data_IF_793401297519
#
_entry.id   IF_793401297519
#
_cell.length_a   1.000
_cell.length_b   1.000
_cell.length_c   1.000
_cell.angle_alpha   90.00
_cell.angle_beta   90.00
_cell.angle_gamma   90.00
#
_symmetry.space_group_name_H-M   'P 1'
#
loop_
_entity.id
_entity.type
_entity.pdbx_description
1 polymer ?
#
# COMPACT_ATOMS: atom_id res chain seq x y z
N UNK A 1 -17.74 -6.30 -10.34
CA UNK A 1 -16.30 -6.74 -10.87
C UNK A 1 -15.37 -7.31 -8.87
N UNK A 2 -15.12 -8.33 -9.19
CA UNK A 2 -14.62 -9.48 -7.28
C UNK A 2 -13.18 -9.28 -7.39
N UNK A 3 -12.47 -8.23 -6.76
CA UNK A 3 -11.08 -8.33 -6.73
C UNK A 3 -10.50 -8.69 -5.23
N UNK A 4 -9.04 -9.35 -5.36
CA UNK A 4 -8.52 -10.05 -4.14
C UNK A 4 -7.27 -9.08 -4.39
N UNK A 5 -7.56 -7.95 -3.09
CA UNK A 5 -6.25 -7.43 -2.50
C UNK A 5 -4.86 -8.28 -1.96
N UNK A 6 -3.86 -8.24 -2.53
CA UNK A 6 -2.99 -8.90 -1.41
C UNK A 6 -1.65 -7.91 -1.28
N UNK A 7 -0.89 -8.13 0.13
CA UNK A 7 -0.06 -7.30 0.50
C UNK A 7 0.78 -8.01 1.49
N UNK A 8 2.11 -8.38 1.16
CA UNK A 8 3.32 -9.34 1.75
C UNK A 8 4.66 -8.37 2.27
N UNK A 9 4.44 -6.86 1.09
CA UNK A 9 5.39 -6.54 1.21
C UNK A 9 6.34 -5.32 2.57
N UNK A 10 5.26 -5.57 3.61
CA UNK A 10 5.51 -5.12 4.91
C UNK A 10 5.67 -5.83 5.76
N UNK A 11 6.10 -5.53 7.10
CA UNK A 11 5.41 -5.95 8.24
C UNK A 11 3.96 -6.58 8.48
N UNK A 12 3.20 -5.72 8.04
CA UNK A 12 1.27 -6.05 7.98
C UNK A 12 1.44 -7.09 6.83
N UNK A 13 1.07 -7.79 6.70
CA UNK A 13 0.48 -9.45 6.06
C UNK A 13 -1.06 -8.77 5.46
N UNK A 14 -1.52 -8.36 4.51
CA UNK A 14 -2.44 -8.43 4.19
C UNK A 14 -3.36 -8.55 3.13
N UNK A 15 -4.56 -9.10 2.95
CA UNK A 15 -5.51 -9.80 2.62
C UNK A 15 -6.85 -8.54 2.00
N UNK A 16 -7.75 -8.32 1.09
CA UNK A 16 -8.80 -7.93 1.07
C UNK A 16 -9.66 -8.14 -0.07
N UNK A 17 -11.10 -8.34 0.31
CA UNK A 17 -11.88 -8.83 -0.95
C UNK A 17 -12.83 -7.30 -1.61
N UNK A 18 -12.49 -6.69 -2.62
CA UNK A 18 -13.39 -5.74 -3.13
C UNK A 18 -14.08 -5.96 -4.17
N UNK A 19 -15.41 -5.62 -4.01
CA UNK A 19 -16.48 -5.86 -5.04
C UNK A 19 -16.24 -4.11 -5.42
N UNK A 20 -16.59 -3.81 -7.15
CA UNK A 20 -16.64 -2.92 -7.47
C UNK A 20 -17.97 -2.16 -7.35
N UNK A 21 -19.37 -2.94 -7.29
CA UNK A 21 -20.46 -2.24 -7.16
C UNK A 21 -20.76 -1.99 -5.54
N UNK A 22 -20.24 -3.08 -4.68
CA UNK A 22 -20.83 -3.28 -3.03
C UNK A 22 -19.86 -2.80 -2.11
N UNK A 23 -18.55 -2.26 -2.74
CA UNK A 23 -17.46 -2.11 -2.09
C UNK A 23 -16.45 -2.61 -1.10
N UNK A 24 -16.01 -2.66 -0.37
CA UNK A 24 -15.51 -3.68 0.92
C UNK A 24 -16.13 -4.81 1.21
N UNK A 25 -15.82 -5.96 1.10
CA UNK A 25 -16.28 -7.25 1.68
C UNK A 25 -16.11 -7.52 2.93
N UNK A 26 -14.57 -7.76 2.53
CA UNK A 26 -13.59 -7.82 3.86
C UNK A 26 -11.76 -7.49 3.91
N UNK A 27 -11.81 -7.63 5.39
CA UNK A 27 -9.98 -7.48 5.50
C UNK A 27 -9.88 -7.95 6.22
N UNK A 28 -8.30 -8.82 5.93
CA UNK A 28 -7.90 -9.45 7.22
C UNK A 28 -6.25 -9.24 7.23
N UNK A 29 -5.92 -8.13 8.48
CA UNK A 29 -4.72 -7.40 8.40
C UNK A 29 -3.63 -8.18 9.87
N UNK A 30 -2.86 -8.49 9.52
CA UNK A 30 -1.98 -9.40 10.65
C UNK A 30 -0.43 -9.10 10.76
N UNK A 31 0.10 -8.33 11.66
CA UNK A 31 1.35 -7.78 11.99
C UNK A 31 2.44 -9.10 11.94
N UNK A 32 3.10 -9.41 11.32
CA UNK A 32 4.11 -10.61 11.43
C UNK A 32 5.34 -10.20 11.25
N UNK A 33 6.13 -10.91 12.42
CA UNK A 33 7.99 -10.75 12.41
C UNK A 33 8.32 -11.79 11.74
N UNK A 34 7.79 -12.65 11.20
CA UNK A 34 8.39 -14.23 10.42
C UNK A 34 7.77 -14.26 9.90
N UNK A 35 7.88 -15.04 8.98
CA UNK A 35 7.15 -16.27 8.08
C UNK A 35 5.87 -15.57 7.44
N UNK A 36 6.15 -14.76 6.33
CA UNK A 36 4.02 -14.54 5.83
C UNK A 36 4.25 -15.20 5.11
N UNK A 37 4.53 -16.53 4.21
CA UNK A 37 4.40 -17.73 3.44
C UNK A 37 3.50 -18.17 4.11
N UNK A 38 3.27 -18.53 5.78
CA UNK A 38 2.65 -19.98 6.41
C UNK A 38 1.10 -19.24 6.70
N UNK A 39 1.26 -17.79 6.55
CA UNK A 39 -0.79 -17.06 7.21
C UNK A 39 -1.32 -16.55 5.78
N UNK A 40 -0.60 -16.53 5.24
CA UNK A 40 -1.33 -15.75 3.85
C UNK A 40 -2.61 -16.13 3.09
N UNK A 41 -2.35 -17.75 3.05
CA UNK A 41 -2.79 -18.87 2.65
C UNK A 41 -3.92 -18.94 3.46
N UNK A 42 -4.42 -19.19 4.91
CA UNK A 42 -5.23 -19.21 5.76
C UNK A 42 -5.97 -18.52 5.81
N UNK A 43 -5.38 -17.06 5.44
CA UNK A 43 -6.04 -15.44 5.67
C UNK A 43 -6.95 -15.14 4.63
N UNK A 44 -6.39 -16.07 3.14
CA UNK A 44 -7.02 -15.91 2.05
C UNK A 44 -8.54 -17.01 2.28
N UNK A 45 -8.14 -17.93 2.70
CA UNK A 45 -9.24 -18.73 2.98
C UNK A 45 -10.49 -18.53 4.12
N UNK A 46 -10.14 -17.77 4.75
CA UNK A 46 -10.89 -17.36 6.03
C UNK A 46 -11.46 -16.38 5.81
N UNK A 47 -10.96 -15.27 4.72
CA UNK A 47 -11.75 -13.99 3.94
C UNK A 47 -12.82 -14.63 3.14
N UNK A 48 -12.49 -15.69 2.21
CA UNK A 48 -13.42 -15.88 1.35
C UNK A 48 -14.60 -16.85 1.68
N UNK A 49 -13.89 -17.42 3.08
CA UNK A 49 -15.18 -18.06 4.12
C UNK A 49 -16.65 -17.31 4.59
N UNK A 50 -15.57 -15.81 5.12
CA UNK A 50 -16.85 -14.90 5.69
C UNK A 50 -17.42 -14.20 4.74
N UNK A 51 -16.60 -13.82 3.97
CA UNK A 51 -17.38 -12.83 2.39
C UNK A 51 -18.11 -14.04 1.58
N UNK A 52 -18.82 -14.88 1.95
CA UNK A 52 -19.28 -16.34 1.50
C UNK A 52 -19.25 -16.20 -0.04
N UNK A 53 -17.98 -15.96 -0.13
CA UNK A 53 -17.28 -16.03 -1.89
C UNK A 53 -16.38 -17.19 -2.02
N UNK A 54 -15.48 -17.40 -3.59
CA UNK A 54 -14.99 -18.42 -3.93
C UNK A 54 -13.89 -17.86 -5.02
N UNK A 55 -13.10 -18.11 -4.83
CA UNK A 55 -11.35 -18.28 -5.56
C UNK A 55 -12.43 -17.54 -7.49
N UNK A 56 -12.90 -18.47 -7.71
CA UNK A 56 -13.42 -18.64 -9.04
C UNK A 56 -14.47 -17.69 -9.26
N UNK A 57 -15.06 -16.58 -8.31
CA UNK A 57 -16.12 -15.17 -8.76
C UNK A 57 -14.59 -14.13 -8.84
N UNK A 58 -13.36 -14.44 -7.89
CA UNK A 58 -12.32 -13.35 -8.64
C UNK A 58 -11.85 -13.00 -9.99
N UNK A 59 -11.91 -12.23 -10.78
CA UNK A 59 -11.88 -11.38 -11.48
C UNK A 59 -10.65 -10.87 -12.01
N UNK A 60 -9.96 -10.40 -10.72
CA UNK A 60 -8.77 -9.81 -10.75
C UNK A 60 -7.92 -9.60 -9.04
N UNK A 61 -6.55 -10.02 -9.40
CA UNK A 61 -5.95 -9.65 -8.17
C UNK A 61 -4.77 -8.74 -8.07
N UNK A 62 -4.98 -8.07 -7.25
CA UNK A 62 -4.15 -6.58 -6.81
C UNK A 62 -3.14 -7.14 -5.72
N UNK A 63 -1.56 -7.43 -6.42
CA UNK A 63 -0.73 -7.83 -5.36
C UNK A 63 0.44 -6.53 -5.43
N UNK A 64 0.53 -6.27 -4.19
CA UNK A 64 1.54 -5.28 -3.91
C UNK A 64 3.11 -6.02 -4.58
N UNK A 65 3.81 -4.70 -5.28
CA UNK A 65 5.27 -5.41 -6.00
C UNK A 65 6.02 -4.20 -5.19
N UNK A 66 5.85 -3.73 -3.57
CA UNK A 66 6.92 -2.73 -3.13
C UNK A 66 6.89 -1.25 -3.14
N UNK A 67 7.79 -0.98 -2.91
CA UNK A 67 9.11 -1.33 -2.34
C UNK A 67 8.57 -1.70 -0.67
N UNK A 68 9.69 -2.68 -0.45
CA UNK A 68 9.39 -2.80 0.67
C UNK A 68 10.01 -4.35 1.18
N UNK A 69 9.92 -5.42 1.70
CA UNK A 69 10.68 -6.72 2.23
C UNK A 69 10.62 -7.61 0.55
N UNK A 70 11.85 -7.69 0.20
CA UNK A 70 12.38 -8.73 -1.05
C UNK A 70 11.75 -10.08 -1.44
N UNK A 71 11.88 -10.58 0.04
CA UNK A 71 10.95 -11.88 0.67
C UNK A 71 9.67 -12.03 0.51
N UNK A 72 8.66 -10.78 1.10
CA UNK A 72 7.75 -10.63 1.38
C UNK A 72 6.99 -10.48 0.00
N UNK A 73 7.74 -9.76 -0.99
CA UNK A 73 7.03 -9.34 -2.24
C UNK A 73 6.73 -10.71 -3.20
N UNK A 74 8.07 -11.78 -2.89
CA UNK A 74 7.85 -12.63 -3.88
C UNK A 74 6.82 -13.37 -3.57
N UNK A 75 6.59 -13.61 -1.95
CA UNK A 75 5.51 -14.43 -1.36
C UNK A 75 3.95 -14.30 -2.16
N UNK A 76 4.01 -12.52 -2.00
CA UNK A 76 2.33 -12.29 -2.51
C UNK A 76 2.38 -12.37 -4.21
N UNK A 77 3.62 -12.51 -5.16
CA UNK A 77 3.10 -12.57 -5.93
C UNK A 77 3.08 -14.08 -6.69
N UNK A 78 3.97 -14.96 -6.18
CA UNK A 78 4.04 -16.14 -6.18
C UNK A 78 2.27 -17.18 -6.07
N UNK A 79 2.15 -16.43 -4.43
CA UNK A 79 0.30 -16.58 -4.30
C UNK A 79 -0.60 -15.77 -5.31
N UNK A 80 -0.66 -14.92 -5.61
CA UNK A 80 -1.21 -14.25 -6.76
C UNK A 80 -1.32 -15.15 -8.31
N UNK A 81 -0.16 -15.43 -8.25
CA UNK A 81 0.16 -16.35 -9.82
C UNK A 81 -0.62 -17.75 -9.41
N UNK A 82 -0.17 -18.58 -8.30
CA UNK A 82 -0.32 -19.49 -7.88
C UNK A 82 -2.47 -19.70 -7.97
N UNK A 83 -3.08 -18.47 -7.73
CA UNK A 83 -4.30 -18.75 -7.59
C UNK A 83 -4.77 -18.28 -9.28
N UNK A 84 -4.40 -18.00 -9.61
CA UNK A 84 -4.47 -17.36 -11.32
C UNK A 84 -4.26 -18.54 -12.22
N UNK A 85 -3.47 -19.67 -11.80
CA UNK A 85 -2.98 -20.48 -12.62
C UNK A 85 -4.70 -21.40 -13.39
N UNK A 86 -4.74 -21.71 -14.63
CA UNK A 86 -5.71 -21.98 -14.86
C UNK A 86 -7.20 -21.44 -14.88
N UNK A 87 -6.72 -20.26 -14.71
CA UNK A 87 -8.11 -19.28 -14.17
C UNK A 87 -8.27 -18.12 -14.93
N UNK A 88 -9.64 -17.58 -15.65
CA UNK A 88 -9.36 -16.09 -16.15
C UNK A 88 -9.55 -14.91 -15.44
N UNK A 89 -8.35 -15.15 -14.42
CA UNK A 89 -8.09 -13.86 -13.46
C UNK A 89 -7.12 -13.18 -13.70
N UNK A 90 -7.52 -11.62 -14.31
CA UNK A 90 -6.23 -10.70 -14.23
C UNK A 90 -4.94 -10.49 -12.94
N UNK A 91 -3.88 -10.49 -13.10
CA UNK A 91 -3.04 -10.30 -12.17
C UNK A 91 -2.68 -8.58 -11.79
N UNK A 92 -2.35 -7.52 -11.18
CA UNK A 92 -2.24 -6.40 -11.15
C UNK A 92 -1.55 -5.67 -10.38
N UNK A 93 0.08 -5.14 -10.70
CA UNK A 93 0.62 -5.42 -9.65
C UNK A 93 0.48 -3.54 -9.21
N UNK A 94 0.28 -3.38 -7.67
CA UNK A 94 0.04 -1.87 -7.60
C UNK A 94 1.42 -1.46 -6.62
N UNK A 95 2.01 -0.07 -6.12
CA UNK A 95 3.27 0.06 -5.91
C UNK A 95 2.66 0.31 -4.52
N UNK A 96 3.45 0.10 -3.42
CA UNK A 96 2.86 0.17 -1.83
C UNK A 96 2.63 1.64 -1.71
N UNK A 97 3.60 2.53 -2.06
CA UNK A 97 3.64 4.26 -2.11
C UNK A 97 2.20 4.59 -2.94
N UNK A 98 1.77 4.30 -4.01
CA UNK A 98 0.42 4.52 -4.99
C UNK A 98 -0.63 4.45 -3.64
N UNK A 99 -0.34 2.80 -3.41
CA UNK A 99 -1.71 2.63 -2.76
C UNK A 99 -1.51 3.49 -0.94
N UNK A 100 -0.41 4.20 -0.75
CA UNK A 100 -0.86 4.79 0.66
C UNK A 100 -1.00 6.18 -0.42
N UNK A 101 -0.84 7.00 -1.24
CA UNK A 101 -1.32 7.89 -1.61
C UNK A 101 -2.83 7.91 -1.85
N UNK A 102 -3.08 7.12 -2.32
CA UNK A 102 -4.47 6.79 -2.83
C UNK A 102 -5.40 6.26 -1.50
N UNK A 103 -4.85 6.03 -0.31
CA UNK A 103 -5.29 5.53 0.82
C UNK A 103 -6.09 6.91 1.66
N UNK A 104 -5.78 8.25 1.29
CA UNK A 104 -6.24 9.53 1.90
C UNK A 104 -6.70 10.32 0.87
N UNK A 105 -8.06 10.80 0.66
CA UNK A 105 -8.32 11.86 -0.41
C UNK A 105 -8.16 13.14 0.30
N UNK A 106 -6.56 13.46 0.14
CA UNK A 106 -6.08 14.59 0.01
C UNK A 106 -6.27 15.79 -0.49
N UNK A 107 -6.31 16.77 0.44
CA UNK A 107 -6.69 18.24 -0.74
C UNK A 107 -5.25 18.93 -0.75
N UNK A 108 -4.19 18.88 -1.63
CA UNK A 108 -2.85 19.21 -1.35
C UNK A 108 -1.61 18.37 -1.84
N UNK A 109 -0.38 18.38 -1.19
CA UNK A 109 0.97 17.51 -1.80
C UNK A 109 0.86 16.31 -0.90
N UNK A 110 0.80 15.35 -1.43
CA UNK A 110 1.12 13.90 -0.31
C UNK A 110 2.01 13.03 -1.16
N UNK A 111 2.97 13.07 0.39
CA UNK A 111 4.19 12.64 0.41
C UNK A 111 4.44 11.08 0.99
N UNK A 112 4.21 10.32 0.12
CA UNK A 112 4.29 8.50 0.45
C UNK A 112 5.58 8.04 0.73
N UNK A 113 6.12 8.08 2.42
CA UNK A 113 7.17 7.49 2.82
C UNK A 113 7.38 5.99 3.33
N UNK A 114 7.99 5.35 2.94
CA UNK A 114 8.43 4.31 3.35
C UNK A 114 9.94 4.16 4.14
N UNK A 115 9.93 3.94 5.53
CA UNK A 115 11.95 3.43 5.93
C UNK A 115 12.63 2.70 5.10
N UNK A 116 13.35 3.34 4.65
CA UNK A 116 14.75 2.77 4.00
C UNK A 116 15.86 2.44 5.22
N UNK A 117 15.39 3.32 6.45
CA UNK A 117 16.51 2.84 7.43
C UNK A 117 17.59 4.33 7.39
N UNK A 118 17.86 4.91 8.16
CA UNK A 118 19.38 5.60 7.84
C UNK A 118 18.82 6.78 7.20
N UNK A 119 17.77 7.67 7.88
CA UNK A 119 17.25 8.61 7.40
C UNK A 119 17.14 8.78 6.05
N UNK A 120 17.04 7.48 5.17
CA UNK A 120 16.55 7.28 3.87
C UNK A 120 14.61 7.06 3.86
N UNK A 121 14.65 7.11 2.74
CA UNK A 121 13.28 6.69 2.49
C UNK A 121 12.81 6.14 0.93
N UNK A 122 12.06 5.30 0.67
CA UNK A 122 11.52 5.00 -0.56
C UNK A 122 10.37 6.04 -0.39
N UNK A 123 10.06 6.71 -1.43
CA UNK A 123 9.20 7.59 -1.23
C UNK A 123 8.46 7.79 -2.82
N UNK A 124 7.52 8.62 -2.92
CA UNK A 124 6.38 9.29 -4.33
C UNK A 124 6.16 10.29 -3.72
N UNK A 125 6.12 11.48 -4.44
CA UNK A 125 4.86 12.66 -3.95
C UNK A 125 4.59 12.59 -5.36
N UNK A 126 3.01 13.22 -4.72
CA UNK A 126 1.96 13.62 -5.37
C UNK A 126 0.79 14.88 -5.52
N UNK A 127 0.80 15.36 -6.41
CA UNK A 127 -0.54 16.71 -6.16
C UNK A 127 -1.87 15.68 -6.56
N UNK A 128 -2.89 15.84 -5.68
CA UNK A 128 -3.99 14.81 -5.60
C UNK A 128 -3.58 13.60 -6.13
N UNK A 129 -4.17 13.30 -7.11
CA UNK A 129 -3.96 11.67 -7.92
C UNK A 129 -2.68 11.78 -8.63
N UNK A 130 -1.71 12.75 -8.99
CA UNK A 130 -1.08 13.10 -10.01
C UNK A 130 0.59 13.40 -9.19
N UNK A 131 0.98 11.61 -9.87
CA UNK A 131 2.64 11.69 -9.53
C UNK A 131 2.99 12.80 -10.20
N UNK A 132 3.78 13.36 -9.12
CA UNK A 132 5.01 14.46 -9.31
C UNK A 132 6.53 13.91 -9.85
N UNK A 133 6.99 12.93 -9.50
CA UNK A 133 7.82 11.83 -9.50
C UNK A 133 7.81 10.26 -9.90
N UNK A 134 8.27 9.44 -10.51
CA UNK A 134 8.39 8.28 -10.12
C UNK A 134 9.06 7.77 -8.66
N UNK A 135 8.66 6.53 -8.42
CA UNK A 135 8.65 5.61 -7.26
C UNK A 135 10.31 5.84 -7.18
N UNK A 136 11.15 6.11 -6.23
CA UNK A 136 12.56 6.53 -5.76
C UNK A 136 12.89 6.34 -4.32
N UNK A 137 14.16 6.30 -4.34
CA UNK A 137 14.81 6.15 -2.88
C UNK A 137 15.68 7.21 -2.49
N UNK A 138 15.23 7.95 -1.53
CA UNK A 138 16.39 9.48 -1.25
C UNK A 138 16.95 9.44 0.46
N UNK A 139 17.39 10.57 0.47
CA UNK A 139 17.85 10.93 2.14
C UNK A 139 16.13 12.04 2.13
N UNK A 140 15.67 11.63 3.04
CA UNK A 140 14.24 12.53 3.73
C UNK A 140 14.61 14.34 3.22
N UNK A 141 15.79 14.51 3.79
CA UNK A 141 15.99 15.85 3.93
C UNK A 141 15.98 16.61 2.40
N UNK A 142 16.31 15.91 1.44
CA UNK A 142 16.87 16.74 0.06
C UNK A 142 15.42 15.96 -0.79
N UNK A 143 14.56 15.05 0.06
CA UNK A 143 13.23 14.80 -0.75
C UNK A 143 12.28 16.09 -0.05
N UNK A 144 12.48 17.06 1.38
CA UNK A 144 11.30 17.84 2.14
C UNK A 144 12.38 19.29 1.03
N UNK A 145 13.32 19.37 0.92
CA UNK A 145 13.43 20.26 -0.04
C UNK A 145 13.75 20.61 -1.30
N UNK A 146 13.37 19.49 -1.83
CA UNK A 146 13.02 19.43 -3.30
C UNK A 146 12.09 19.70 -3.87
N UNK A 147 11.05 19.39 -2.90
CA UNK A 147 9.62 19.40 -2.77
C UNK A 147 9.01 20.65 -1.95
N UNK A 148 9.24 21.35 -0.74
CA UNK A 148 9.44 22.41 -0.16
C UNK A 148 8.29 23.54 -0.96
N UNK A 149 6.83 23.61 -0.61
CA UNK A 149 5.72 24.40 -1.46
C UNK A 149 4.89 25.64 0.03
N UNK A 150 4.33 26.14 -0.53
CA UNK A 150 3.52 26.88 0.54
C UNK A 150 2.09 26.42 0.70
N UNK A 151 1.71 25.22 0.05
CA UNK A 151 0.40 24.42 1.02
C UNK A 151 0.50 23.69 1.77
N UNK A 152 -0.53 23.19 1.72
CA UNK A 152 -0.58 21.86 3.26
C UNK A 152 0.00 20.66 2.59
N UNK A 153 1.09 20.16 3.40
CA UNK A 153 1.61 18.70 2.45
C UNK A 153 1.14 17.46 3.83
N UNK A 154 0.37 16.80 2.85
CA UNK A 154 0.14 15.33 3.83
C UNK A 154 1.55 14.16 3.76
N UNK A 155 1.76 13.65 4.75
CA UNK A 155 3.07 12.61 5.02
C UNK A 155 2.66 11.87 5.68
N UNK A 156 2.79 10.91 4.59
CA UNK A 156 1.62 9.32 4.76
C UNK A 156 2.88 7.99 5.12
N UNK A 157 2.97 6.75 5.60
CA UNK A 157 3.37 5.39 5.51
C UNK A 157 4.70 5.82 6.91
N UNK A 158 5.24 4.82 7.06
CA UNK A 158 5.79 4.63 8.14
C UNK A 158 7.48 4.87 8.23
N UNK A 159 7.79 5.56 7.08
CA UNK A 159 8.71 6.36 7.02
C UNK A 159 8.59 7.76 7.57
N UNK A 160 7.39 8.74 7.08
CA UNK A 160 6.43 9.21 7.47
C UNK A 160 6.55 10.06 9.41
N UNK A 161 6.23 8.82 9.96
CA UNK A 161 5.89 8.36 11.60
C UNK A 161 7.35 8.01 11.75
N UNK A 162 8.34 7.51 11.32
CA UNK A 162 9.59 7.37 12.02
C UNK A 162 10.74 8.60 11.88
N UNK A 163 10.42 9.66 11.28
CA UNK A 163 10.92 10.63 11.25
C UNK A 163 10.29 12.19 10.84
N UNK A 164 9.04 11.98 11.73
CA UNK A 164 7.55 12.79 12.01
C UNK A 164 8.62 14.34 12.50
N UNK A 165 9.49 14.41 13.23
CA UNK A 165 10.38 15.83 13.84
C UNK A 165 11.25 15.91 12.86
N UNK A 166 11.78 15.71 12.49
CA UNK A 166 12.36 16.13 10.69
C UNK A 166 11.41 16.70 9.85
N UNK A 167 10.42 16.03 9.36
CA UNK A 167 9.23 16.84 8.71
C UNK A 167 8.39 18.06 9.18
N UNK A 168 8.23 17.87 10.49
CA UNK A 168 7.62 18.93 11.38
C UNK A 168 8.98 20.07 11.83
N UNK A 169 9.95 19.76 11.92
CA UNK A 169 11.01 21.10 11.95
C UNK A 169 11.15 21.75 10.18
N UNK A 170 11.03 20.61 9.35
CA UNK A 170 10.78 21.50 8.00
C UNK A 170 10.15 22.32 7.11
N UNK A 171 8.69 21.76 7.46
CA UNK A 171 7.45 22.32 6.95
C UNK A 171 6.39 22.99 8.11
N UNK A 172 6.72 22.81 9.61
CA UNK A 172 6.03 23.60 10.53
C UNK A 172 4.57 23.32 10.46
N UNK A 173 3.78 23.85 10.46
CA UNK A 173 2.21 23.96 10.21
C UNK A 173 1.50 23.38 9.14
N UNK A 174 2.40 23.40 8.20
CA UNK A 174 2.33 22.82 6.95
C UNK A 174 2.42 21.67 7.11
N UNK A 175 3.04 20.46 7.90
CA UNK A 175 2.75 19.40 7.49
C UNK A 175 1.82 18.35 8.68
N UNK A 176 1.17 17.74 7.74
CA UNK A 176 -0.20 16.99 8.41
C UNK A 176 0.43 15.50 8.63
N UNK A 177 1.30 15.09 9.87
CA UNK A 177 1.41 13.48 9.29
C UNK A 177 0.32 13.02 10.03
N UNK A 178 -0.21 11.92 8.71
CA UNK A 178 -0.85 10.84 8.71
C UNK A 178 -0.75 10.05 10.22
N UNK A 179 -2.07 9.58 10.60
CA UNK A 179 -2.32 8.67 11.96
C UNK A 179 -1.44 7.13 11.64
N UNK A 180 -0.99 6.63 12.58
CA UNK A 180 -0.07 5.33 12.24
C UNK A 180 -1.33 4.00 11.52
N UNK A 181 -2.32 4.08 11.82
CA UNK A 181 -3.28 3.20 11.57
C UNK A 181 -4.02 3.82 9.77
N UNK A 182 -3.40 4.55 9.05
CA UNK A 182 -3.59 5.01 7.96
C UNK A 182 -2.04 4.70 7.07
N UNK A 183 -0.98 5.20 7.97
CA UNK A 183 0.23 5.09 7.48
C UNK A 183 0.99 3.73 7.24
N UNK A 184 -0.16 2.79 6.96
CA UNK A 184 0.47 1.10 6.89
C UNK A 184 -0.27 1.00 5.59
N UNK A 185 0.64 -0.11 4.66
CA UNK A 185 0.23 -0.50 3.16
C UNK A 185 -1.05 -1.79 3.93
N UNK A 186 -2.20 -1.81 3.47
CA UNK A 186 -3.51 -2.53 3.49
C UNK A 186 -3.96 -2.84 2.37
N UNK A 187 -3.88 -4.70 2.17
CA UNK A 187 -4.77 -4.75 0.82
C UNK A 187 -5.64 -4.14 0.00
N UNK A 188 -6.52 -3.57 1.17
CA UNK A 188 -7.63 -2.54 0.36
C UNK A 188 -7.34 -1.75 -0.44
N UNK A 189 -6.54 -0.86 -0.32
CA UNK A 189 -5.91 0.18 -0.66
C UNK A 189 -5.00 -0.58 -2.42
N UNK A 190 -4.77 -1.34 -2.54
CA UNK A 190 -4.29 -2.07 -3.52
C UNK A 190 -5.90 -2.82 -4.47
N UNK A 191 -6.43 -3.09 -3.86
CA UNK A 191 -7.77 -3.65 -4.57
C UNK A 191 -8.92 -2.37 -5.17
N UNK A 192 -8.66 -1.04 -4.57
CA UNK A 192 -9.33 -0.15 -5.19
C UNK A 192 -8.75 0.56 -6.27
N UNK A 193 -6.97 0.68 -6.16
CA UNK A 193 -6.36 0.84 -7.31
C UNK A 193 -6.60 0.22 -8.61
N UNK A 194 -6.84 -1.02 -7.83
CA UNK A 194 -7.09 -2.07 -9.11
C UNK A 194 -8.03 -1.92 -9.99
N UNK A 195 -9.15 -1.13 -9.88
CA UNK A 195 -10.51 -1.27 -10.48
C UNK A 195 -9.84 -0.41 -12.22
N UNK A 196 -9.23 0.83 -12.06
CA UNK A 196 -9.24 1.37 -13.08
C UNK A 196 -7.59 0.97 -13.83
N UNK A 197 -7.44 -0.16 -13.81
CA UNK A 197 -5.93 -0.87 -14.75
C UNK A 197 -6.13 -2.14 -15.41
#
# INVERSE_FOLDING_TARGET
MLILGIDTSTKLCSVALYDSEKGVLGEINVTVSKNHSHIILPMIDRLFSFAEKTVEEVERIAVGIGPGSFTGIRVGMAIAKGLAIGKNISIVGISGLEALAGSIQGRGRIFSLLDARKERVYYQVFDGETALCEAKDGKLKDVLEEYKGEAINYFIGDGALAYQNLILESYGEKAVIVSEEHSVTRAIYFAKQAISR
#
